data_IF_489162878534
#
_entry.id   IF_489162878534
#
_cell.length_a   1.000
_cell.length_b   1.000
_cell.length_c   1.000
_cell.angle_alpha   90.00
_cell.angle_beta   90.00
_cell.angle_gamma   90.00
#
_symmetry.space_group_name_H-M   'P 1'
#
loop_
_entity.id
_entity.type
_entity.pdbx_description
1 polymer ?
#
# COMPACT_ATOMS: atom_id res chain seq x y z
N UNK A 1 -21.62 49.40 -51.85
CA UNK A 1 -22.28 49.57 -50.61
C UNK A 1 -22.24 48.45 -49.57
N UNK A 2 -21.58 48.92 -48.99
CA UNK A 2 -21.29 48.06 -47.55
C UNK A 2 -22.53 46.69 -46.87
N UNK A 3 -22.44 46.13 -46.35
CA UNK A 3 -22.86 45.28 -45.61
C UNK A 3 -22.26 44.36 -44.73
N UNK A 4 -22.61 44.00 -43.45
CA UNK A 4 -22.02 43.70 -42.01
C UNK A 4 -21.57 41.98 -41.89
N UNK A 5 -20.44 42.04 -41.56
CA UNK A 5 -20.38 41.05 -40.71
C UNK A 5 -21.58 40.53 -39.23
N UNK A 6 -21.36 39.22 -38.98
CA UNK A 6 -21.27 38.40 -37.93
C UNK A 6 -21.60 37.09 -37.82
N UNK A 7 -20.73 36.41 -37.83
CA UNK A 7 -21.55 34.67 -37.11
C UNK A 7 -20.42 34.66 -36.10
N UNK A 8 -20.68 34.57 -34.94
CA UNK A 8 -19.87 34.48 -33.76
C UNK A 8 -19.53 32.87 -33.68
N UNK A 9 -17.99 32.95 -33.90
CA UNK A 9 -17.64 31.48 -33.13
C UNK A 9 -17.61 31.23 -32.20
N UNK A 10 -18.73 30.24 -31.59
CA UNK A 10 -18.51 29.47 -30.33
C UNK A 10 -17.44 28.87 -30.21
N UNK A 11 -16.71 29.06 -29.90
CA UNK A 11 -15.29 28.72 -29.30
C UNK A 11 -15.31 27.36 -27.91
N UNK A 12 -16.30 26.24 -28.60
CA UNK A 12 -16.20 25.97 -27.39
C UNK A 12 -14.57 25.42 -26.79
N UNK A 13 -13.81 25.71 -26.09
CA UNK A 13 -13.10 25.09 -24.94
C UNK A 13 -13.23 24.37 -24.20
N UNK A 14 -13.16 22.83 -24.62
CA UNK A 14 -12.83 21.54 -24.09
C UNK A 14 -11.71 22.19 -23.33
N UNK A 15 -11.92 22.08 -21.75
CA UNK A 15 -10.76 22.02 -20.84
C UNK A 15 -10.74 20.37 -20.58
N UNK A 16 -9.63 19.91 -20.95
CA UNK A 16 -9.42 18.81 -20.65
C UNK A 16 -8.76 18.64 -19.01
N UNK A 17 -9.31 17.80 -18.46
CA UNK A 17 -8.59 17.66 -17.09
C UNK A 17 -7.55 16.70 -17.44
N UNK A 18 -6.23 17.89 -17.19
CA UNK A 18 -4.83 17.07 -17.09
C UNK A 18 -4.54 16.65 -15.62
N UNK A 19 -5.32 15.60 -15.29
CA UNK A 19 -5.48 15.15 -14.02
C UNK A 19 -5.37 13.40 -14.40
N UNK A 20 -4.22 12.93 -14.89
CA UNK A 20 -3.91 11.67 -14.65
C UNK A 20 -2.27 10.98 -15.13
N UNK A 21 -1.68 12.10 -15.49
CA UNK A 21 -0.54 11.61 -16.06
C UNK A 21 0.71 10.98 -15.57
N UNK A 22 0.75 10.93 -14.27
CA UNK A 22 1.62 10.39 -13.34
C UNK A 22 1.37 8.95 -13.41
N UNK A 23 -0.05 8.20 -13.32
CA UNK A 23 0.08 6.73 -13.27
C UNK A 23 0.19 5.81 -14.42
N UNK A 24 0.04 6.65 -15.62
CA UNK A 24 0.28 5.87 -16.79
C UNK A 24 1.83 5.86 -17.21
N UNK A 25 2.51 6.64 -16.66
CA UNK A 25 4.18 6.55 -17.33
C UNK A 25 4.79 5.86 -16.33
N UNK A 26 3.84 5.46 -14.99
CA UNK A 26 5.00 4.24 -14.41
C UNK A 26 4.25 3.24 -14.62
N UNK A 27 2.86 2.61 -15.12
CA UNK A 27 3.18 1.24 -15.69
C UNK A 27 3.56 1.29 -16.94
N UNK A 28 3.46 1.86 -17.84
CA UNK A 28 4.37 2.11 -19.60
C UNK A 28 5.59 1.21 -18.90
N UNK A 29 6.33 1.91 -17.58
CA UNK A 29 7.98 1.90 -16.84
C UNK A 29 7.96 0.10 -17.03
N UNK A 30 6.57 -0.17 -16.15
CA UNK A 30 7.03 -1.65 -15.91
C UNK A 30 6.85 -2.70 -16.25
N UNK A 31 5.50 -2.27 -17.66
CA UNK A 31 5.50 -3.35 -18.62
C UNK A 31 6.97 -3.08 -19.43
N UNK A 32 7.81 -1.98 -20.12
CA UNK A 32 9.29 -2.21 -20.57
C UNK A 32 10.20 -2.74 -20.06
N UNK A 33 10.12 -2.58 -18.26
CA UNK A 33 10.91 -4.08 -17.74
C UNK A 33 10.90 -4.68 -17.98
N UNK A 34 9.16 -5.33 -17.43
CA UNK A 34 8.61 -6.97 -18.28
C UNK A 34 9.17 -7.17 -19.21
N UNK A 35 9.10 -6.54 -20.39
CA UNK A 35 9.43 -7.12 -21.72
C UNK A 35 11.23 -7.54 -21.72
N UNK A 36 11.83 -6.27 -21.40
CA UNK A 36 13.50 -6.60 -20.91
C UNK A 36 13.65 -8.00 -20.11
N UNK A 37 13.11 -8.28 -19.58
CA UNK A 37 13.48 -9.56 -18.46
C UNK A 37 12.71 -10.85 -18.95
N UNK A 38 11.71 -10.73 -19.75
CA UNK A 38 11.35 -11.94 -20.72
C UNK A 38 12.45 -12.05 -21.58
N UNK A 39 13.01 -11.02 -22.79
CA UNK A 39 14.18 -11.18 -23.75
C UNK A 39 15.23 -11.90 -22.72
N UNK A 40 15.66 -11.34 -21.71
CA UNK A 40 16.93 -12.42 -20.63
C UNK A 40 16.45 -13.36 -20.74
N UNK A 41 15.32 -13.97 -20.49
CA UNK A 41 14.66 -15.27 -19.74
C UNK A 41 14.92 -16.17 -21.19
N UNK A 42 14.71 -15.27 -22.22
CA UNK A 42 14.51 -16.47 -23.58
C UNK A 42 16.27 -17.00 -23.76
N UNK A 43 17.07 -16.46 -23.72
CA UNK A 43 18.53 -16.39 -24.04
C UNK A 43 18.56 -17.85 -23.08
N UNK A 44 18.06 -18.22 -21.98
CA UNK A 44 18.32 -19.56 -21.18
C UNK A 44 18.40 -20.97 -21.81
N UNK A 45 19.50 -21.23 -22.02
CA UNK A 45 19.36 -22.31 -22.82
C UNK A 45 18.65 -23.78 -21.89
N UNK A 46 18.91 -23.81 -20.58
CA UNK A 46 18.01 -24.65 -20.28
C UNK A 46 16.47 -24.70 -19.65
N UNK A 47 15.86 -25.48 -20.46
CA UNK A 47 14.04 -25.42 -20.34
C UNK A 47 13.59 -24.73 -18.74
N UNK A 48 13.97 -25.64 -17.89
CA UNK A 48 13.29 -25.13 -16.64
C UNK A 48 13.91 -24.17 -16.19
N UNK A 49 15.09 -23.57 -16.12
CA UNK A 49 15.33 -22.44 -15.77
C UNK A 49 14.63 -21.32 -16.54
N UNK A 50 14.51 -21.52 -17.91
CA UNK A 50 13.90 -20.46 -18.46
C UNK A 50 12.39 -20.37 -18.06
N UNK A 51 11.81 -21.49 -17.69
CA UNK A 51 10.46 -21.73 -17.56
C UNK A 51 10.65 -20.89 -15.87
N UNK A 52 10.97 -21.19 -14.84
CA UNK A 52 11.21 -20.41 -13.40
C UNK A 52 11.36 -19.05 -13.99
N UNK A 53 12.42 -18.64 -14.42
CA UNK A 53 12.66 -17.25 -15.49
C UNK A 53 11.47 -16.24 -15.61
N UNK A 54 10.46 -16.93 -16.74
CA UNK A 54 9.40 -16.33 -16.69
C UNK A 54 8.06 -15.87 -16.17
N UNK A 55 8.29 -17.23 -15.06
CA UNK A 55 7.27 -17.16 -14.00
C UNK A 55 8.01 -15.58 -13.21
N UNK A 56 8.71 -15.91 -12.79
CA UNK A 56 9.42 -15.18 -11.82
C UNK A 56 9.45 -13.27 -12.16
N UNK A 57 9.62 -13.23 -13.42
CA UNK A 57 9.48 -11.75 -14.21
C UNK A 57 7.89 -11.49 -14.42
N UNK A 58 6.94 -12.63 -14.55
CA UNK A 58 5.66 -12.42 -14.39
C UNK A 58 5.29 -11.78 -12.95
N UNK A 59 5.61 -12.57 -11.76
CA UNK A 59 5.53 -12.52 -10.58
C UNK A 59 6.13 -10.92 -10.01
N UNK A 60 7.15 -10.47 -10.42
CA UNK A 60 7.77 -9.09 -10.56
C UNK A 60 6.25 -8.02 -11.30
N UNK A 61 6.46 -8.21 -12.51
CA UNK A 61 5.24 -7.54 -12.90
C UNK A 61 4.30 -7.01 -12.36
N UNK A 62 3.69 -8.31 -11.70
CA UNK A 62 2.41 -8.25 -10.61
C UNK A 62 2.37 -7.61 -9.58
N UNK A 63 3.46 -7.91 -8.81
CA UNK A 63 3.78 -6.77 -7.21
C UNK A 63 4.59 -5.89 -7.69
N UNK A 64 4.58 -5.19 -8.87
CA UNK A 64 4.99 -3.78 -9.22
C UNK A 64 3.72 -3.08 -9.33
N UNK A 65 2.87 -3.86 -10.58
CA UNK A 65 1.58 -3.40 -10.77
C UNK A 65 0.38 -3.16 -9.52
N UNK A 66 1.03 -4.18 -8.24
CA UNK A 66 0.32 -3.42 -7.12
C UNK A 66 0.98 -2.95 -6.05
N UNK A 67 2.06 -2.71 -5.85
CA UNK A 67 2.33 -1.45 -5.52
C UNK A 67 2.34 -0.34 -5.84
N UNK A 68 1.90 -0.22 -7.51
CA UNK A 68 1.43 1.13 -8.11
C UNK A 68 -0.73 1.65 -6.99
N UNK A 69 -0.81 0.78 -7.27
CA UNK A 69 -2.45 0.78 -6.24
C UNK A 69 -2.11 1.08 -5.01
N UNK A 70 -1.02 0.36 -4.20
CA UNK A 70 -1.19 0.54 -2.45
C UNK A 70 0.42 1.98 -2.72
N UNK A 71 0.64 2.25 -3.21
CA UNK A 71 1.33 3.91 -3.33
C UNK A 71 0.56 4.43 -3.02
N UNK A 72 -1.13 4.83 -2.33
CA UNK A 72 -1.80 5.66 -2.37
C UNK A 72 -2.25 5.33 -0.48
N UNK A 73 -1.75 4.51 0.29
CA UNK A 73 -1.83 4.32 1.63
C UNK A 73 -1.76 5.05 2.53
N UNK A 74 -2.29 6.09 2.45
CA UNK A 74 -1.80 7.02 4.05
C UNK A 74 -1.37 7.12 5.29
N UNK A 75 -0.03 7.30 5.96
CA UNK A 75 -0.08 6.76 7.43
C UNK A 75 -1.13 6.75 8.49
N UNK A 76 -1.90 7.38 8.21
CA UNK A 76 -3.11 7.75 8.68
C UNK A 76 -3.91 6.43 8.38
N UNK A 77 -3.64 6.47 6.90
CA UNK A 77 -4.79 5.36 6.82
C UNK A 77 -3.96 3.60 7.34
N UNK A 78 -2.84 3.59 7.46
CA UNK A 78 -2.21 2.73 8.09
C UNK A 78 -2.55 2.15 9.11
N UNK A 79 -2.45 4.00 9.85
CA UNK A 79 -2.57 3.80 11.57
C UNK A 79 -4.35 3.30 12.07
N UNK A 80 -5.16 3.75 10.99
CA UNK A 80 -6.33 3.36 10.99
C UNK A 80 -6.85 2.03 11.39
N UNK A 81 -6.36 1.37 9.67
CA UNK A 81 -6.04 -0.44 9.68
C UNK A 81 -5.61 -1.15 11.12
N UNK A 82 -4.38 -0.76 11.45
CA UNK A 82 -3.59 -0.92 12.42
C UNK A 82 -4.77 -1.02 14.03
N UNK A 83 -5.25 0.43 14.36
CA UNK A 83 -6.45 0.08 15.37
C UNK A 83 -7.52 -0.74 15.15
N UNK A 84 -8.11 -0.79 13.72
CA UNK A 84 -9.16 -1.57 13.63
C UNK A 84 -9.37 -3.02 13.31
N UNK A 85 -7.53 -3.71 13.58
CA UNK A 85 -7.24 -5.00 14.09
C UNK A 85 -7.92 -5.19 15.31
N UNK A 86 -7.33 -4.17 16.14
CA UNK A 86 -7.98 -4.88 17.66
C UNK A 86 -9.27 -5.34 17.75
N UNK A 87 -10.34 -4.90 17.19
CA UNK A 87 -11.87 -5.03 17.27
C UNK A 87 -11.92 -6.56 17.30
N UNK A 88 -10.96 -7.47 17.37
CA UNK A 88 -11.02 -8.87 17.86
C UNK A 88 -11.28 -9.31 19.26
N UNK A 89 -10.75 -8.72 19.74
CA UNK A 89 -10.57 -8.39 21.16
C UNK A 89 -11.68 -8.00 21.54
N UNK A 90 -12.64 -9.18 22.41
CA UNK A 90 -13.91 -8.74 23.18
C UNK A 90 -13.64 -8.26 24.55
N UNK A 91 -12.64 -8.44 25.25
CA UNK A 91 -11.89 -7.74 26.39
C UNK A 91 -11.55 -6.08 26.40
N UNK A 92 -12.42 -5.54 27.25
CA UNK A 92 -11.93 -4.03 27.36
C UNK A 92 -10.42 -3.85 27.42
N UNK A 93 -10.32 -4.83 28.36
CA UNK A 93 -8.67 -4.43 28.71
C UNK A 93 -8.14 -5.24 27.52
N UNK A 94 -7.87 -6.03 26.96
CA UNK A 94 -7.24 -6.49 25.80
C UNK A 94 -7.15 -5.70 24.82
N UNK A 95 -8.59 -5.21 24.29
CA UNK A 95 -8.93 -4.30 23.43
C UNK A 95 -7.98 -2.68 23.48
N UNK A 96 -8.02 -2.16 24.52
CA UNK A 96 -7.29 -1.02 24.85
C UNK A 96 -5.73 -1.79 25.03
N UNK A 97 -5.09 -2.56 25.42
CA UNK A 97 -3.96 -3.43 25.10
C UNK A 97 -3.22 -3.04 24.17
N UNK A 98 -4.43 -3.79 22.88
CA UNK A 98 -3.82 -3.96 21.23
C UNK A 98 -3.65 -2.25 20.41
N UNK A 99 -4.93 -1.50 21.31
CA UNK A 99 -4.65 -0.44 20.57
C UNK A 99 -3.33 0.16 21.08
N UNK A 100 -3.26 0.33 22.03
CA UNK A 100 -2.02 1.30 22.84
C UNK A 100 -0.61 0.64 22.03
N UNK A 101 -0.80 -0.50 21.52
CA UNK A 101 0.50 -1.30 21.02
C UNK A 101 0.74 -0.92 19.47
N UNK A 102 -0.64 -0.45 18.47
CA UNK A 102 -0.88 -0.50 17.52
C UNK A 102 -0.42 1.16 17.23
N UNK A 103 -0.92 1.91 18.10
CA UNK A 103 -0.30 3.10 18.05
C UNK A 103 1.01 3.60 18.58
N UNK A 104 2.23 2.47 18.97
CA UNK A 104 3.36 2.33 19.02
C UNK A 104 4.00 2.87 20.67
N UNK A 105 2.86 2.29 21.35
CA UNK A 105 3.36 2.64 22.72
C UNK A 105 4.40 1.21 23.34
N UNK A 106 5.35 1.47 24.31
CA UNK A 106 6.07 0.86 25.08
C UNK A 106 7.45 0.68 23.96
N UNK A 107 8.33 -0.18 24.46
CA UNK A 107 9.60 -0.15 24.00
C UNK A 107 10.14 -1.43 23.35
N UNK A 108 10.73 -1.05 22.18
CA UNK A 108 11.28 -1.87 21.29
C UNK A 108 12.83 -2.49 21.24
N UNK A 109 13.34 -3.89 21.21
CA UNK A 109 14.00 -3.89 21.53
C UNK A 109 14.39 -5.28 19.99
N UNK A 110 15.72 -6.11 19.82
CA UNK A 110 15.71 -6.53 19.14
C UNK A 110 16.73 -5.68 17.72
N UNK A 111 17.28 -6.65 16.52
CA UNK A 111 17.82 -6.19 15.45
C UNK A 111 17.59 -6.66 14.35
N UNK A 112 17.45 -5.75 13.21
CA UNK A 112 16.85 -6.41 11.94
C UNK A 112 18.01 -7.21 11.48
N UNK A 113 19.15 -6.94 11.85
CA UNK A 113 20.21 -7.89 11.53
C UNK A 113 19.89 -9.39 12.15
N UNK A 114 19.77 -9.35 13.16
CA UNK A 114 19.40 -10.62 14.56
C UNK A 114 17.87 -11.25 13.39
N UNK A 115 17.25 -10.57 13.20
CA UNK A 115 15.97 -11.42 12.26
C UNK A 115 14.80 -10.83 12.83
N UNK A 116 14.76 -9.73 14.21
CA UNK A 116 13.42 -9.71 14.93
C UNK A 116 13.31 -8.34 15.58
N UNK A 117 12.06 -7.78 15.67
CA UNK A 117 11.79 -6.24 16.48
C UNK A 117 10.93 -7.44 17.34
N UNK A 118 11.06 -7.14 18.66
CA UNK A 118 10.29 -7.47 19.81
C UNK A 118 9.64 -6.06 20.18
N UNK A 119 8.23 -5.90 20.85
CA UNK A 119 7.89 -4.91 21.05
C UNK A 119 7.24 -5.21 22.28
N UNK A 120 7.95 -4.46 23.46
CA UNK A 120 6.94 -4.69 25.01
C UNK A 120 6.13 -3.59 25.99
N UNK A 121 5.30 -3.73 25.76
CA UNK A 121 4.53 -2.55 26.70
C UNK A 121 4.06 -3.25 28.39
N UNK A 122 4.65 -2.52 29.09
CA UNK A 122 4.37 -3.06 30.06
C UNK A 122 2.90 -1.99 31.31
N UNK A 123 2.34 -2.81 31.87
CA UNK A 123 1.24 -1.91 33.00
C UNK A 123 0.93 -2.19 33.67
N UNK A 124 0.79 -1.46 35.10
CA UNK A 124 0.18 -1.91 36.93
C UNK A 124 -1.06 -1.34 36.14
N UNK A 125 -2.28 -2.68 36.39
CA UNK A 125 -3.47 -3.03 36.39
C UNK A 125 -3.89 -3.23 38.02
N UNK A 126 -4.67 -2.00 38.20
CA UNK A 126 -5.19 -1.80 39.52
C UNK A 126 -6.73 -3.05 39.94
N UNK A 127 -6.60 -3.89 40.91
CA UNK A 127 -7.34 -4.84 41.08
C UNK A 127 -8.63 -4.17 40.92
N UNK A 128 -9.52 -4.82 40.36
CA UNK A 128 -11.16 -4.16 40.48
C UNK A 128 -11.39 -4.90 41.52
N UNK A 129 -12.00 -3.46 41.61
CA UNK A 129 -12.54 -3.80 43.68
C UNK A 129 -13.17 -5.05 43.80
N UNK A 130 -13.09 -5.59 44.65
CA UNK A 130 -13.93 -7.34 44.48
C UNK A 130 -15.57 -6.84 44.68
N UNK A 131 -16.38 -7.02 43.97
CA UNK A 131 -17.62 -7.43 43.71
C UNK A 131 -18.45 -7.66 45.20
N UNK A 132 -18.95 -7.23 45.95
CA UNK A 132 -19.74 -7.52 47.23
C UNK A 132 -20.31 -8.43 47.20
N UNK A 133 -20.65 -9.47 47.65
CA UNK A 133 -21.01 -10.96 47.07
C UNK A 133 -22.68 -10.60 47.77
N UNK A 134 -23.08 -9.58 48.20
CA UNK A 134 -24.70 -9.75 49.08
C UNK A 134 -25.73 -9.46 48.03
#
# INVERSE_FOLDING_TARGET
MMNALTRPLCALVWALPLASALAADDRAGIEARYQADRRACLEQVDADSRRACLRDAGAVRQESLRGLRDAGVDEAQRQRNAIARCAVHKGALDRAMCERMALGEGVSSGSVEGGGVLRQLEVEIDPEPARDPR
#
